data_IF_610209507844
#
_entry.id   IF_610209507844
#
_cell.length_a   1.000
_cell.length_b   1.000
_cell.length_c   1.000
_cell.angle_alpha   90.00
_cell.angle_beta   90.00
_cell.angle_gamma   90.00
#
_symmetry.space_group_name_H-M   'P 1'
#
loop_
_entity.id
_entity.type
_entity.pdbx_description
1 polymer ?
#
# COMPACT_ATOMS: atom_id res chain seq x y z
N UNK A 1 30.58 -26.13 67.24
CA UNK A 1 30.23 -25.21 65.84
C UNK A 1 30.18 -26.32 64.67
N UNK A 2 29.05 -26.48 64.22
CA UNK A 2 29.15 -26.56 62.71
C UNK A 2 27.73 -25.92 62.14
N UNK A 3 28.53 -24.66 61.68
CA UNK A 3 27.06 -23.88 60.86
C UNK A 3 26.55 -24.66 59.58
N UNK A 4 25.39 -25.25 59.97
CA UNK A 4 25.26 -25.90 58.69
C UNK A 4 24.19 -25.15 57.78
N UNK A 5 24.53 -24.25 56.80
CA UNK A 5 24.10 -23.54 56.30
C UNK A 5 23.15 -23.92 54.72
N UNK A 6 21.82 -23.87 54.84
CA UNK A 6 20.56 -24.45 53.57
C UNK A 6 20.87 -23.21 52.96
N UNK A 7 21.27 -23.38 51.38
CA UNK A 7 21.28 -22.94 50.53
C UNK A 7 19.75 -23.25 49.75
N UNK A 8 18.87 -22.61 50.06
CA UNK A 8 17.98 -22.20 49.27
C UNK A 8 17.81 -21.88 47.91
N UNK A 9 17.94 -22.80 47.16
CA UNK A 9 17.70 -22.60 44.99
C UNK A 9 16.37 -21.91 45.13
N UNK A 10 16.27 -20.32 44.82
CA UNK A 10 14.81 -19.83 44.16
C UNK A 10 15.46 -20.53 42.88
N UNK A 11 14.85 -21.82 42.53
CA UNK A 11 14.32 -21.95 41.07
C UNK A 11 13.20 -21.19 40.89
N UNK A 12 14.01 -19.73 40.21
CA UNK A 12 13.13 -18.94 39.44
C UNK A 12 12.46 -19.92 37.88
N UNK A 13 11.15 -20.00 38.23
CA UNK A 13 10.41 -21.23 36.94
C UNK A 13 10.47 -19.77 35.63
N UNK A 14 11.24 -19.34 35.11
CA UNK A 14 10.92 -18.86 33.65
C UNK A 14 10.03 -19.47 33.08
N UNK A 15 8.55 -18.92 33.05
CA UNK A 15 7.71 -19.17 32.23
C UNK A 15 8.38 -18.79 30.97
N UNK A 16 9.03 -20.14 30.00
CA UNK A 16 9.33 -19.40 28.57
C UNK A 16 8.37 -18.55 27.76
N UNK A 17 9.07 -17.46 27.47
CA UNK A 17 8.54 -17.12 26.69
C UNK A 17 8.59 -17.66 25.48
N UNK A 18 7.54 -18.26 24.50
CA UNK A 18 7.67 -19.25 23.69
C UNK A 18 8.44 -17.74 22.44
N UNK A 19 9.67 -18.58 22.14
CA UNK A 19 10.60 -18.36 20.93
C UNK A 19 8.94 -17.94 19.44
N UNK A 20 9.03 -16.52 19.47
CA UNK A 20 8.61 -17.51 17.88
C UNK A 20 9.64 -17.22 16.55
N UNK A 21 9.51 -18.47 16.58
CA UNK A 21 10.56 -19.34 15.18
C UNK A 21 10.01 -18.87 13.75
N UNK A 22 10.14 -19.45 12.77
CA UNK A 22 9.82 -19.64 11.70
C UNK A 22 8.89 -20.91 11.68
N UNK A 23 7.51 -20.31 11.16
CA UNK A 23 6.16 -21.81 11.04
C UNK A 23 5.89 -21.91 9.51
N UNK A 24 6.41 -22.71 8.80
CA UNK A 24 6.31 -23.43 7.85
C UNK A 24 5.18 -23.98 7.37
N UNK A 25 4.24 -23.53 6.50
CA UNK A 25 2.77 -24.47 6.11
C UNK A 25 3.45 -25.59 5.46
N UNK A 26 2.68 -26.47 5.18
CA UNK A 26 2.68 -28.01 5.02
C UNK A 26 1.03 -28.20 4.57
N UNK A 27 -0.07 -27.21 5.01
CA UNK A 27 -0.93 -27.71 4.30
C UNK A 27 -2.16 -28.95 4.14
N UNK A 28 -1.51 -29.79 5.33
CA UNK A 28 -2.04 -31.56 5.51
C UNK A 28 -3.55 -31.80 5.56
N UNK A 29 -4.25 -31.23 5.94
CA UNK A 29 -5.59 -31.01 6.71
C UNK A 29 -6.85 -29.87 5.90
N UNK A 30 -6.47 -28.18 6.26
CA UNK A 30 -7.46 -27.38 5.12
C UNK A 30 -6.76 -26.23 4.98
N UNK A 31 -7.30 -25.42 4.40
CA UNK A 31 -6.61 -24.07 4.64
C UNK A 31 -6.58 -22.95 5.88
N UNK A 32 -6.73 -23.58 6.65
CA UNK A 32 -6.75 -22.62 8.06
C UNK A 32 -5.49 -22.44 8.67
N UNK A 33 -5.46 -21.24 8.64
CA UNK A 33 -4.05 -20.81 9.51
C UNK A 33 -3.84 -20.78 11.17
N UNK A 34 -5.50 -21.14 11.91
CA UNK A 34 -5.66 -21.11 13.54
C UNK A 34 -5.30 -22.68 14.02
N UNK A 35 -5.50 -23.51 13.01
CA UNK A 35 -4.61 -25.32 13.08
C UNK A 35 -3.46 -25.57 12.64
N UNK A 36 -2.74 -25.86 13.95
CA UNK A 36 -1.82 -26.51 14.08
C UNK A 36 -0.95 -27.52 13.01
N UNK A 37 -2.64 -28.38 13.34
CA UNK A 37 -2.15 -29.58 12.03
C UNK A 37 -1.92 -29.10 10.46
N UNK A 38 -1.62 -27.77 10.06
CA UNK A 38 -2.00 -27.58 8.48
C UNK A 38 0.17 -26.86 8.62
N UNK A 39 0.59 -26.81 9.93
CA UNK A 39 1.75 -26.07 9.58
C UNK A 39 2.82 -27.37 10.21
N UNK A 40 3.84 -26.75 9.72
CA UNK A 40 5.01 -28.23 9.83
C UNK A 40 5.29 -28.35 11.48
N UNK A 41 5.16 -29.59 11.88
CA UNK A 41 4.80 -30.00 13.07
C UNK A 41 6.55 -29.88 14.21
N UNK A 42 7.77 -29.79 13.56
CA UNK A 42 8.83 -29.29 13.48
C UNK A 42 9.12 -27.94 14.30
N UNK A 43 7.16 -26.93 13.86
CA UNK A 43 7.37 -25.49 14.03
C UNK A 43 7.42 -25.36 15.90
N UNK A 44 7.34 -26.45 16.61
CA UNK A 44 7.74 -26.20 18.05
C UNK A 44 6.04 -26.57 18.85
N UNK A 45 5.53 -27.21 19.55
CA UNK A 45 4.59 -27.92 20.26
C UNK A 45 3.68 -26.85 20.65
N UNK A 46 3.26 -26.10 20.26
CA UNK A 46 2.20 -25.13 20.80
C UNK A 46 1.09 -24.32 19.36
N UNK A 47 -0.33 -24.27 19.98
CA UNK A 47 -1.01 -23.60 19.04
C UNK A 47 -0.22 -22.22 18.85
N UNK A 48 -0.12 -22.18 17.00
CA UNK A 48 0.25 -21.37 15.72
C UNK A 48 -0.11 -20.12 16.63
N UNK A 49 0.60 -18.70 17.71
CA UNK A 49 0.71 -17.72 17.65
C UNK A 49 0.72 -16.99 16.38
N UNK A 50 0.13 -16.63 15.82
CA UNK A 50 0.19 -15.90 14.31
C UNK A 50 -0.25 -14.46 15.00
N UNK A 51 -0.11 -14.22 16.16
CA UNK A 51 0.12 -12.52 16.33
C UNK A 51 0.67 -12.03 17.43
N UNK A 52 2.15 -12.65 16.78
CA UNK A 52 3.49 -12.34 17.27
C UNK A 52 4.61 -11.51 16.09
N UNK A 53 5.27 -10.19 16.63
CA UNK A 53 5.55 -9.38 15.83
C UNK A 53 7.56 -10.23 15.58
N UNK A 54 7.29 -11.31 16.06
CA UNK A 54 8.61 -11.80 16.12
C UNK A 54 8.43 -13.01 14.88
N UNK A 55 7.39 -13.26 14.35
CA UNK A 55 7.00 -14.65 13.44
C UNK A 55 7.10 -14.55 11.62
N UNK A 56 7.76 -15.09 11.47
CA UNK A 56 8.05 -15.44 10.35
C UNK A 56 6.93 -16.68 9.57
N UNK A 57 6.56 -16.32 8.22
CA UNK A 57 5.84 -17.33 7.89
C UNK A 57 6.16 -17.62 6.76
N UNK A 58 6.50 -19.08 6.40
CA UNK A 58 6.92 -19.67 4.80
C UNK A 58 5.74 -20.84 4.67
N UNK A 59 5.46 -20.02 3.17
CA UNK A 59 4.34 -21.04 2.23
C UNK A 59 5.40 -21.46 1.46
N UNK A 60 5.37 -23.38 1.71
CA UNK A 60 6.16 -24.20 0.80
C UNK A 60 5.23 -25.22 0.12
N UNK A 61 5.68 -25.83 -0.97
CA UNK A 61 5.43 -26.84 -1.16
C UNK A 61 4.13 -26.78 -2.21
N UNK A 62 3.44 -27.61 -2.80
CA UNK A 62 1.94 -27.37 -3.64
C UNK A 62 0.71 -27.90 -2.93
N UNK A 63 0.51 -28.14 -1.79
CA UNK A 63 -0.15 -28.88 -1.15
C UNK A 63 -1.24 -27.77 -0.13
N UNK A 64 -2.44 -27.89 -0.36
CA UNK A 64 -3.36 -26.98 -0.14
C UNK A 64 -2.98 -25.47 0.07
N UNK A 65 -2.67 -24.89 -1.15
CA UNK A 65 -2.31 -23.60 -1.40
C UNK A 65 -3.37 -22.04 -1.20
N UNK A 66 -4.43 -22.95 -1.33
CA UNK A 66 -6.08 -21.88 -1.06
C UNK A 66 -5.67 -22.01 0.68
N UNK A 67 -5.57 -20.72 0.91
CA UNK A 67 -5.61 -20.61 2.32
C UNK A 67 -6.21 -19.46 3.31
N UNK A 68 -6.19 -19.28 4.38
CA UNK A 68 -7.28 -18.17 4.99
C UNK A 68 -7.30 -18.09 6.65
N UNK A 69 -7.33 -16.71 6.77
CA UNK A 69 -7.33 -16.55 8.71
C UNK A 69 -9.05 -16.77 9.17
N UNK A 70 -9.01 -17.35 10.39
CA UNK A 70 -10.03 -17.52 11.24
C UNK A 70 -10.36 -16.44 12.25
N UNK A 71 -9.06 -15.98 12.83
CA UNK A 71 -9.02 -14.80 13.56
C UNK A 71 -7.75 -14.17 12.99
N UNK A 72 -7.69 -12.60 13.04
CA UNK A 72 -6.49 -11.80 12.53
C UNK A 72 -5.37 -12.29 13.14
N UNK A 73 -4.19 -11.70 12.31
CA UNK A 73 -2.95 -12.67 12.40
C UNK A 73 -1.76 -11.51 12.14
N UNK A 74 -0.70 -11.33 13.27
CA UNK A 74 0.12 -10.25 12.89
C UNK A 74 1.53 -11.37 13.26
N UNK A 75 2.08 -10.87 12.22
CA UNK A 75 3.65 -11.51 11.23
C UNK A 75 4.42 -10.59 10.97
N UNK A 76 5.56 -10.96 11.31
CA UNK A 76 7.15 -10.25 10.82
C UNK A 76 7.53 -10.47 9.38
N UNK A 77 7.20 -11.23 9.24
CA UNK A 77 7.45 -11.89 7.59
C UNK A 77 6.57 -12.87 6.61
N UNK A 78 6.83 -12.51 5.64
CA UNK A 78 5.94 -13.79 4.57
C UNK A 78 6.60 -13.90 3.70
N UNK A 79 7.39 -15.68 3.30
CA UNK A 79 7.91 -16.06 2.35
C UNK A 79 7.00 -17.15 1.79
N UNK A 80 7.10 -16.78 0.21
CA UNK A 80 6.75 -17.79 -0.62
C UNK A 80 7.82 -18.58 -1.08
N UNK A 81 8.14 -19.74 -1.17
CA UNK A 81 9.42 -20.25 -0.78
C UNK A 81 9.19 -20.78 -2.28
N UNK A 82 10.43 -21.12 -3.07
CA UNK A 82 10.98 -21.73 -4.14
C UNK A 82 10.29 -22.58 -4.32
N UNK A 83 9.90 -23.45 -3.33
CA UNK A 83 8.96 -24.70 -3.63
C UNK A 83 7.41 -24.61 -3.67
N UNK A 84 7.44 -23.11 -4.11
CA UNK A 84 5.31 -22.91 -3.74
C UNK A 84 5.94 -22.52 -5.27
N UNK A 85 5.52 -23.69 -6.30
CA UNK A 85 5.38 -23.17 -7.24
C UNK A 85 3.84 -22.87 -8.21
N UNK A 86 2.98 -23.16 -7.30
CA UNK A 86 1.26 -23.04 -7.71
C UNK A 86 0.75 -21.94 -6.80
N UNK A 87 -0.27 -21.73 -7.79
CA UNK A 87 -1.46 -20.80 -7.48
C UNK A 87 -1.63 -20.58 -6.59
N UNK A 88 -1.19 -19.77 -4.86
CA UNK A 88 -1.43 -19.73 -4.00
C UNK A 88 -2.50 -18.27 -3.41
N UNK A 89 -3.71 -18.59 -2.71
CA UNK A 89 -4.08 -17.65 -1.79
C UNK A 89 -3.91 -17.68 -0.55
N UNK A 90 -4.56 -16.51 -0.34
CA UNK A 90 -4.46 -16.21 1.62
C UNK A 90 -5.89 -15.21 1.56
N UNK A 91 -6.80 -15.94 2.08
CA UNK A 91 -8.06 -15.16 2.39
C UNK A 91 -8.15 -14.63 3.85
N UNK A 92 -8.75 -13.31 3.80
CA UNK A 92 -8.62 -12.74 4.91
C UNK A 92 -9.90 -12.40 5.93
N UNK A 93 -10.75 -13.01 5.49
CA UNK A 93 -12.55 -13.39 6.50
C UNK A 93 -12.35 -14.81 6.38
N UNK A 94 -13.13 -14.71 7.37
CA UNK A 94 -13.64 -15.81 8.67
C UNK A 94 -15.76 -15.92 8.05
N UNK A 95 -15.99 -16.76 7.16
CA UNK A 95 -17.39 -15.67 6.26
C UNK A 95 -17.70 -15.06 6.09
N UNK A 96 -18.40 -14.08 6.78
CA UNK A 96 -18.57 -12.91 6.72
C UNK A 96 -17.63 -11.76 7.61
N UNK A 97 -17.08 -12.21 8.55
CA UNK A 97 -16.31 -11.50 9.02
C UNK A 97 -14.29 -11.15 8.66
N UNK A 98 -14.27 -9.66 8.58
CA UNK A 98 -13.51 -9.36 8.64
C UNK A 98 -12.09 -9.86 9.55
N UNK A 99 -11.01 -10.58 8.70
CA UNK A 99 -9.60 -10.88 9.60
C UNK A 99 -8.75 -9.90 8.83
N UNK A 100 -7.79 -9.37 9.76
CA UNK A 100 -6.90 -8.19 9.34
C UNK A 100 -5.72 -8.93 9.81
N UNK A 101 -4.56 -9.54 8.19
CA UNK A 101 -3.30 -10.04 8.06
C UNK A 101 -2.37 -8.28 8.49
N UNK A 102 -1.52 -8.40 9.42
CA UNK A 102 -0.82 -7.23 10.24
C UNK A 102 0.57 -7.36 9.82
N UNK A 103 1.34 -6.61 9.42
CA UNK A 103 2.77 -6.54 9.08
C UNK A 103 3.69 -5.56 10.38
N UNK A 104 4.17 -6.20 11.30
CA UNK A 104 4.80 -5.72 12.33
C UNK A 104 6.22 -6.57 12.66
N UNK A 105 7.07 -5.94 12.50
CA UNK A 105 8.38 -6.70 13.31
C UNK A 105 8.59 -6.18 14.50
N UNK A 106 9.28 -6.54 15.06
CA UNK A 106 10.06 -6.39 16.57
C UNK A 106 11.30 -5.34 16.46
N UNK A 107 11.99 -5.69 15.33
CA UNK A 107 13.28 -4.96 14.72
C UNK A 107 12.60 -4.96 13.02
N UNK A 108 13.54 -2.93 12.83
CA UNK A 108 13.18 -3.03 11.66
C UNK A 108 12.28 -2.94 10.75
N UNK A 109 12.05 -3.86 9.39
CA UNK A 109 11.04 -3.65 8.61
C UNK A 109 10.55 -4.89 8.74
N UNK A 110 9.05 -4.83 8.14
CA UNK A 110 8.21 -6.48 8.16
C UNK A 110 8.71 -6.86 6.35
N UNK A 111 8.91 -8.01 6.20
CA UNK A 111 9.14 -8.18 4.62
C UNK A 111 8.21 -9.42 4.11
N UNK A 112 8.03 -9.21 2.47
CA UNK A 112 7.27 -10.07 1.74
C UNK A 112 8.02 -10.36 0.73
N UNK A 113 8.16 -11.88 0.71
CA UNK A 113 8.87 -12.57 -0.26
C UNK A 113 8.34 -13.45 -1.14
N UNK A 114 8.81 -13.55 -2.37
CA UNK A 114 8.46 -14.10 -3.18
C UNK A 114 9.68 -15.08 -3.71
N UNK A 115 10.00 -15.98 -4.21
CA UNK A 115 11.28 -16.96 -3.98
C UNK A 115 11.27 -16.35 -6.07
N UNK A 116 12.41 -16.66 -6.46
CA UNK A 116 12.87 -16.64 -7.42
C UNK A 116 12.00 -17.72 -8.41
N UNK A 117 12.23 -19.32 -7.90
CA UNK A 117 11.22 -20.36 -8.41
C UNK A 117 10.04 -20.17 -8.16
N UNK A 118 9.15 -19.66 -6.63
CA UNK A 118 7.87 -19.41 -6.79
C UNK A 118 7.42 -18.97 -8.31
N UNK A 119 6.71 -19.71 -8.86
CA UNK A 119 6.24 -19.56 -10.04
C UNK A 119 4.75 -19.31 -10.41
N UNK A 120 3.92 -19.79 -9.51
CA UNK A 120 2.09 -19.35 -9.85
C UNK A 120 1.88 -17.94 -9.15
N UNK A 121 0.57 -17.53 -9.32
CA UNK A 121 0.22 -16.23 -8.77
C UNK A 121 0.06 -16.60 -7.46
N UNK A 122 0.33 -15.07 -6.91
CA UNK A 122 0.42 -15.30 -5.01
C UNK A 122 -0.96 -13.84 -5.00
N UNK A 123 -1.64 -14.36 -4.31
CA UNK A 123 -2.88 -13.56 -3.68
C UNK A 123 -2.93 -13.62 -2.45
N UNK A 124 -3.04 -12.02 -1.86
CA UNK A 124 -4.01 -11.59 -0.67
C UNK A 124 -4.81 -11.06 -0.37
N UNK A 125 -5.82 -11.26 0.16
CA UNK A 125 -7.29 -10.88 0.62
C UNK A 125 -7.85 -11.37 -0.59
N UNK A 126 -8.00 -12.77 -1.08
CA UNK A 126 -8.98 -13.18 -1.65
C UNK A 126 -8.82 -15.08 -1.30
N UNK A 127 -10.40 -15.70 -1.27
CA UNK A 127 -10.62 -16.77 -1.22
C UNK A 127 -11.22 -17.45 -2.65
N UNK A 128 -10.67 -18.02 -3.11
CA UNK A 128 -11.93 -18.96 -4.09
C UNK A 128 -11.85 -17.79 -5.08
N UNK A 129 -12.80 -17.04 -5.66
CA UNK A 129 -13.56 -15.80 -6.38
C UNK A 129 -14.05 -14.83 -5.53
N UNK A 130 -13.85 -15.11 -3.97
CA UNK A 130 -14.62 -13.75 -2.99
C UNK A 130 -13.34 -13.05 -2.66
N UNK A 131 -13.21 -11.67 -3.01
CA UNK A 131 -12.86 -10.93 -2.30
C UNK A 131 -13.02 -10.86 -0.84
N UNK A 132 -11.72 -10.54 -0.03
CA UNK A 132 -11.98 -10.85 1.25
C UNK A 132 -12.06 -9.29 2.05
N UNK A 133 -13.05 -9.27 3.23
CA UNK A 133 -13.31 -8.26 3.59
C UNK A 133 -11.90 -7.50 4.71
N UNK A 134 -11.23 -8.66 4.96
CA UNK A 134 -10.04 -7.88 6.02
C UNK A 134 -9.06 -7.03 5.31
N UNK A 135 -8.37 -6.32 5.88
CA UNK A 135 -7.00 -5.67 5.80
C UNK A 135 -5.65 -6.24 5.49
N UNK A 136 -5.19 -5.73 4.90
CA UNK A 136 -3.81 -5.72 4.83
C UNK A 136 -3.17 -4.77 5.44
N UNK A 137 -3.13 -4.96 7.42
CA UNK A 137 -2.17 -3.49 7.72
C UNK A 137 -0.81 -3.58 7.94
N UNK A 138 0.01 -2.28 8.06
CA UNK A 138 1.11 -1.97 8.23
C UNK A 138 1.52 -1.63 9.40
N UNK A 139 2.34 -1.97 10.36
CA UNK A 139 2.57 -1.24 11.90
C UNK A 139 3.99 -0.87 11.52
N UNK A 140 4.75 -1.88 10.95
CA UNK A 140 6.31 -1.39 10.41
C UNK A 140 6.12 -1.60 8.99
N UNK A 141 7.03 -0.98 8.28
CA UNK A 141 7.78 -0.45 6.92
C UNK A 141 7.36 -1.76 6.58
N UNK A 142 7.01 -2.10 5.29
CA UNK A 142 7.30 -3.45 4.71
C UNK A 142 8.10 -3.47 3.07
N UNK A 143 9.10 -3.96 3.12
CA UNK A 143 10.02 -4.72 2.11
C UNK A 143 9.00 -6.10 1.46
N UNK A 144 8.82 -5.44 -0.10
CA UNK A 144 8.39 -6.46 -0.49
C UNK A 144 9.57 -7.05 -1.52
N UNK A 145 9.83 -8.41 -1.80
CA UNK A 145 10.52 -8.78 -3.08
C UNK A 145 10.32 -9.52 -3.41
N UNK A 146 9.77 -9.30 -4.33
CA UNK A 146 9.22 -10.45 -5.58
C UNK A 146 10.50 -10.94 -6.75
N UNK A 147 10.77 -12.57 -6.76
CA UNK A 147 11.67 -12.91 -7.68
C UNK A 147 10.81 -13.81 -8.41
N UNK A 148 9.71 -14.24 -7.77
CA UNK A 148 8.84 -14.90 -8.88
C UNK A 148 8.75 -14.51 -10.16
N UNK A 149 7.73 -15.40 -10.72
CA UNK A 149 7.32 -15.51 -12.71
C UNK A 149 5.86 -15.01 -12.51
N UNK A 150 4.72 -15.43 -11.60
CA UNK A 150 3.70 -15.05 -11.16
C UNK A 150 3.49 -13.68 -11.00
N UNK A 151 2.19 -13.24 -10.86
CA UNK A 151 1.88 -12.17 -10.23
C UNK A 151 1.35 -12.02 -8.32
N UNK A 152 2.29 -11.25 -7.91
CA UNK A 152 1.76 -10.96 -6.43
C UNK A 152 0.56 -9.61 -6.14
N UNK A 153 -0.55 -10.63 -5.72
CA UNK A 153 -1.79 -9.57 -5.77
C UNK A 153 -2.64 -9.17 -4.34
N UNK A 154 -2.93 -8.09 -4.24
CA UNK A 154 -3.01 -7.55 -2.73
C UNK A 154 -4.49 -7.22 -3.68
N UNK A 155 -5.69 -8.00 -3.28
CA UNK A 155 -6.87 -7.64 -3.27
C UNK A 155 -7.78 -6.97 -2.00
N UNK A 156 -6.84 -7.10 -0.81
CA UNK A 156 -8.08 -6.21 0.14
C UNK A 156 -6.82 -5.29 0.13
N UNK A 157 -7.53 -4.13 0.62
CA UNK A 157 -7.32 -2.74 1.17
C UNK A 157 -5.92 -3.26 2.33
N UNK A 158 -4.79 -2.37 1.80
CA UNK A 158 -3.77 -2.03 2.62
C UNK A 158 -3.67 -0.41 2.89
N UNK A 159 -3.67 -0.74 4.22
CA UNK A 159 -4.03 0.19 5.55
C UNK A 159 -2.88 0.17 6.74
N UNK A 160 -2.84 1.85 7.12
CA UNK A 160 -1.60 2.20 8.20
C UNK A 160 -0.44 3.00 7.50
N UNK A 161 0.58 3.26 8.41
CA UNK A 161 1.25 5.09 8.07
C UNK A 161 2.55 4.73 7.83
N UNK A 162 2.90 3.36 7.03
CA UNK A 162 4.33 3.04 7.13
C UNK A 162 4.44 2.63 5.48
N UNK A 163 5.55 2.95 5.32
CA UNK A 163 6.29 2.81 3.45
C UNK A 163 6.33 1.44 3.22
N UNK A 164 5.64 1.32 1.96
CA UNK A 164 6.16 -0.31 1.46
C UNK A 164 7.20 0.23 0.42
N UNK A 165 8.52 -0.55 0.33
CA UNK A 165 9.55 -0.47 -1.07
C UNK A 165 9.40 -2.33 -1.50
N UNK A 166 9.36 -1.91 -2.70
CA UNK A 166 9.09 -2.99 -3.71
C UNK A 166 10.58 -3.31 -4.75
N UNK A 167 10.87 -4.79 -4.66
CA UNK A 167 11.84 -4.82 -5.30
C UNK A 167 12.01 -6.33 -6.23
N UNK A 168 12.98 -6.55 -7.12
CA UNK A 168 12.65 -7.43 -8.03
C UNK A 168 12.14 -7.63 -8.66
N UNK A 169 12.56 -8.51 -9.62
CA UNK A 169 11.76 -8.13 -11.17
C UNK A 169 10.11 -8.60 -11.36
N UNK A 170 9.66 -9.20 -10.45
CA UNK A 170 8.33 -10.32 -10.40
C UNK A 170 7.15 -8.76 -10.30
N UNK A 171 6.19 -8.89 -10.66
CA UNK A 171 5.14 -8.03 -10.78
C UNK A 171 4.38 -7.94 -9.89
N UNK A 172 4.32 -6.52 -8.97
CA UNK A 172 3.42 -6.76 -7.79
C UNK A 172 2.18 -5.62 -8.37
N UNK A 173 1.16 -5.85 -7.96
CA UNK A 173 -0.41 -5.65 -8.79
C UNK A 173 -1.35 -5.16 -6.97
N UNK A 174 -1.83 -4.22 -6.62
CA UNK A 174 -2.58 -3.52 -5.86
C UNK A 174 -3.95 -3.46 -6.07
N UNK A 175 -4.73 -4.09 -5.84
CA UNK A 175 -6.45 -4.53 -6.53
C UNK A 175 -7.24 -3.29 -5.53
N UNK A 176 -6.99 -3.62 -4.36
CA UNK A 176 -8.21 -2.96 -3.15
C UNK A 176 -7.62 -1.48 -3.43
N UNK A 177 -8.64 -0.62 -2.86
CA UNK A 177 -8.43 0.80 -2.33
C UNK A 177 -7.79 0.82 -1.02
N UNK A 178 -6.59 1.12 -1.67
CA UNK A 178 -5.32 1.45 -0.30
C UNK A 178 -5.54 2.79 0.41
N UNK A 179 -5.29 2.80 1.13
CA UNK A 179 -5.51 4.01 2.29
C UNK A 179 -4.39 4.04 3.68
N UNK A 180 -3.31 3.54 3.11
CA UNK A 180 -2.05 4.01 4.03
C UNK A 180 -1.19 5.14 3.27
N UNK A 181 -0.71 5.98 4.14
CA UNK A 181 -0.60 6.92 4.33
C UNK A 181 1.13 7.09 4.20
N UNK A 182 1.76 6.21 3.88
CA UNK A 182 3.34 5.60 3.47
C UNK A 182 3.57 5.70 2.30
N UNK A 183 4.67 6.34 1.72
CA UNK A 183 5.59 6.04 1.14
C UNK A 183 5.30 4.94 0.33
N UNK A 184 5.45 4.80 -1.64
CA UNK A 184 5.34 3.59 -2.09
C UNK A 184 6.91 3.80 -2.64
N UNK A 185 7.66 3.29 -2.96
CA UNK A 185 9.21 3.10 -3.53
C UNK A 185 8.78 1.61 -4.62
N UNK A 186 9.14 2.01 -5.97
CA UNK A 186 9.51 1.13 -6.41
C UNK A 186 10.86 1.13 -6.84
N UNK A 187 11.69 0.08 -6.36
CA UNK A 187 13.28 0.41 -7.14
C UNK A 187 13.18 -0.26 -9.01
N UNK A 188 14.36 -0.34 -8.69
CA UNK A 188 14.81 -0.23 -9.93
C UNK A 188 14.73 -1.83 -10.67
N UNK A 189 13.72 -2.27 -12.13
CA UNK A 189 13.62 -3.45 -12.44
C UNK A 189 12.51 -4.21 -11.86
N UNK A 190 11.65 -3.59 -11.42
CA UNK A 190 10.38 -3.89 -9.89
C UNK A 190 9.08 -3.15 -10.81
N UNK A 191 8.31 -4.12 -10.97
CA UNK A 191 6.89 -3.45 -11.28
C UNK A 191 5.49 -3.58 -10.44
N UNK A 192 5.00 -2.32 -10.29
CA UNK A 192 3.98 -1.74 -9.82
C UNK A 192 2.76 -1.78 -10.62
N UNK A 193 1.47 -2.20 -10.46
CA UNK A 193 0.44 -2.08 -11.18
C UNK A 193 -0.83 -2.03 -10.32
N UNK A 194 -1.04 -0.61 -10.52
CA UNK A 194 -2.75 -0.13 -9.76
C UNK A 194 -3.58 -0.46 -11.06
N UNK A 195 -4.44 -1.34 -10.30
CA UNK A 195 -5.60 -2.31 -11.49
C UNK A 195 -6.98 -2.54 -10.62
N UNK A 196 -7.51 -2.40 -11.82
CA UNK A 196 -9.41 -2.28 -11.80
C UNK A 196 -9.63 -2.88 -10.61
N UNK A 197 -10.02 -2.10 -10.08
CA UNK A 197 -10.79 -2.34 -8.24
C UNK A 197 -9.63 -1.64 -7.00
N UNK A 198 -8.47 -1.39 -7.43
CA UNK A 198 -7.54 -0.73 -6.87
C UNK A 198 -7.80 1.21 -6.49
N UNK A 199 -7.93 1.39 -6.12
CA UNK A 199 -7.28 3.01 -5.57
C UNK A 199 -6.29 2.95 -5.17
N UNK A 200 -5.20 4.14 -5.05
CA UNK A 200 -4.16 4.99 -4.23
C UNK A 200 -4.35 6.08 -3.68
N UNK A 201 -4.89 5.74 -1.97
CA UNK A 201 -4.90 7.50 -1.63
C UNK A 201 -3.79 7.81 -1.10
N UNK A 202 -4.02 9.45 -1.31
CA UNK A 202 -2.64 10.27 -0.99
C UNK A 202 -3.73 11.58 0.20
N UNK A 203 -3.03 11.31 1.10
CA UNK A 203 -3.03 12.70 2.47
C UNK A 203 -2.39 13.29 1.93
N UNK A 204 -2.85 14.85 1.45
CA UNK A 204 -2.15 16.11 1.52
C UNK A 204 -2.26 17.18 2.56
N UNK A 205 -0.91 17.05 3.00
CA UNK A 205 -0.92 18.15 4.22
C UNK A 205 -0.60 19.55 3.54
N UNK A 206 0.07 20.05 4.85
CA UNK A 206 0.79 21.63 4.20
C UNK A 206 1.69 21.37 2.79
N UNK A 207 2.60 22.25 2.57
CA UNK A 207 3.21 22.35 1.34
C UNK A 207 4.12 21.52 1.14
N UNK A 208 4.36 20.40 0.77
CA UNK A 208 5.07 19.31 0.32
C UNK A 208 5.14 18.06 1.43
N UNK A 209 4.33 17.71 1.84
CA UNK A 209 4.17 17.01 3.07
C UNK A 209 2.78 16.49 2.23
N UNK A 210 2.56 15.33 1.97
CA UNK A 210 1.89 13.61 0.87
C UNK A 210 3.20 12.49 1.12
N UNK A 211 1.80 11.73 1.50
CA UNK A 211 2.52 10.12 0.71
C UNK A 211 2.95 10.45 -0.86
N UNK A 212 3.84 9.26 -1.45
CA UNK A 212 3.82 9.59 -2.78
C UNK A 212 4.43 8.18 -3.63
N UNK A 213 4.54 8.23 -4.63
CA UNK A 213 5.35 6.84 -5.28
C UNK A 213 6.39 7.10 -5.94
N UNK A 214 7.52 6.63 -5.54
CA UNK A 214 8.86 7.39 -5.58
C UNK A 214 9.73 5.98 -6.24
N UNK A 215 10.96 6.29 -6.90
CA UNK A 215 11.52 5.12 -7.31
C UNK A 215 11.71 5.16 -8.43
N UNK A 216 12.19 4.12 -9.00
CA UNK A 216 12.94 3.92 -10.86
C UNK A 216 12.52 2.71 -11.42
N UNK A 217 11.76 2.16 -10.52
CA UNK A 217 10.61 1.08 -11.69
C UNK A 217 9.72 0.98 -12.34
N UNK A 218 8.99 0.04 -13.25
CA UNK A 218 7.57 0.65 -13.72
C UNK A 218 6.60 0.81 -12.93
N UNK A 219 5.80 1.51 -13.25
CA UNK A 219 4.61 2.28 -12.70
C UNK A 219 3.42 2.40 -13.57
N UNK A 220 2.42 0.75 -13.64
CA UNK A 220 0.78 1.24 -14.14
C UNK A 220 0.21 1.40 -13.29
N UNK A 221 -0.02 3.04 -13.97
CA UNK A 221 -1.72 3.36 -13.22
C UNK A 221 -2.83 3.30 -13.92
N UNK A 222 -3.50 2.31 -13.77
CA UNK A 222 -4.53 1.89 -14.18
C UNK A 222 -6.21 1.70 -13.90
N UNK A 223 -5.95 2.72 -12.79
CA UNK A 223 -7.43 3.31 -12.05
C UNK A 223 -7.62 4.71 -11.42
N UNK A 224 -7.62 4.60 -9.75
CA UNK A 224 -8.18 5.96 -9.48
C UNK A 224 -6.52 6.19 -8.14
N UNK A 225 -6.88 7.42 -7.96
CA UNK A 225 -6.07 8.38 -7.30
C UNK A 225 -6.92 8.86 -6.63
N UNK A 226 -6.89 8.96 -4.99
CA UNK A 226 -8.10 9.18 -4.23
C UNK A 226 -7.40 10.33 -3.28
N UNK A 227 -7.19 12.22 -3.42
CA UNK A 227 -6.74 12.61 -3.01
C UNK A 227 -7.83 13.35 -1.60
N UNK A 228 -7.10 13.27 -0.18
CA UNK A 228 -7.74 13.58 0.60
C UNK A 228 -7.42 15.22 1.33
N UNK A 229 -7.64 16.18 0.63
CA UNK A 229 -7.37 17.70 0.68
C UNK A 229 -7.90 18.16 1.78
N UNK A 230 -8.31 17.44 2.93
CA UNK A 230 -9.14 18.07 4.32
C UNK A 230 -7.91 18.79 5.33
N UNK A 231 -6.87 18.62 4.76
CA UNK A 231 -5.62 19.01 5.23
C UNK A 231 -5.03 20.15 4.70
N UNK A 232 -5.01 20.11 3.26
CA UNK A 232 -4.15 20.55 2.19
C UNK A 232 -4.07 22.12 2.59
N UNK A 233 -2.70 22.57 2.23
CA UNK A 233 -2.45 23.99 2.15
C UNK A 233 -3.14 24.35 1.22
N UNK A 234 -3.64 25.81 0.94
CA UNK A 234 -4.42 26.78 0.11
C UNK A 234 -3.57 28.12 -0.22
N UNK A 235 -2.42 27.98 0.01
CA UNK A 235 -1.37 29.00 -0.42
C UNK A 235 -1.15 28.94 -2.60
N UNK A 236 -1.44 29.97 -2.74
CA UNK A 236 -0.91 29.36 -4.64
C UNK A 236 0.82 29.59 -4.36
N UNK A 237 1.03 28.07 -5.11
CA UNK A 237 2.17 27.44 -5.62
C UNK A 237 2.83 26.35 -4.44
N UNK A 238 2.22 26.13 -3.73
CA UNK A 238 2.47 25.02 -2.94
C UNK A 238 1.91 23.83 -3.22
N UNK A 239 2.65 22.72 -3.46
CA UNK A 239 2.87 21.70 -4.44
C UNK A 239 3.29 20.45 -3.38
N UNK A 240 2.95 18.90 -3.72
CA UNK A 240 2.92 17.77 -3.60
C UNK A 240 3.35 17.17 -4.82
N UNK A 241 4.60 16.22 -4.61
CA UNK A 241 4.86 15.08 -5.50
C UNK A 241 4.03 14.08 -5.13
N UNK A 242 3.02 13.77 -6.15
CA UNK A 242 2.54 12.57 -5.49
C UNK A 242 2.87 11.27 -6.19
N UNK A 243 3.88 11.61 -8.07
CA UNK A 243 4.64 10.28 -8.59
C UNK A 243 5.63 11.23 -8.90
N UNK A 244 6.68 10.44 -8.02
CA UNK A 244 8.02 11.17 -9.65
C UNK A 244 8.54 10.14 -10.81
N UNK A 245 7.64 10.73 -11.64
CA UNK A 245 8.11 10.73 -13.31
C UNK A 245 9.05 11.34 -13.86
N UNK A 246 10.07 11.81 -13.12
CA UNK A 246 11.14 12.12 -13.59
C UNK A 246 12.48 10.74 -13.15
N UNK A 247 11.74 9.93 -12.59
CA UNK A 247 12.67 8.58 -12.35
C UNK A 247 11.81 7.21 -12.28
N UNK A 248 10.90 7.85 -12.73
CA UNK A 248 9.97 6.09 -12.66
C UNK A 248 9.88 6.18 -14.29
N UNK A 249 8.90 5.05 -14.64
CA UNK A 249 8.57 4.31 -15.83
C UNK A 249 7.47 4.37 -15.60
N UNK A 250 6.87 5.47 -15.76
CA UNK A 250 4.80 5.35 -15.42
C UNK A 250 4.26 5.02 -16.88
N UNK A 251 2.84 4.71 -16.80
CA UNK A 251 2.20 5.04 -17.57
C UNK A 251 0.40 5.19 -16.59
N UNK A 252 -0.22 5.99 -16.93
CA UNK A 252 -1.10 6.55 -16.51
C UNK A 252 -2.41 6.08 -17.68
N UNK A 253 -2.75 4.75 -17.30
CA UNK A 253 -3.52 4.29 -18.18
C UNK A 253 -4.83 4.82 -18.84
N UNK A 254 -5.37 4.74 -19.69
CA UNK A 254 -7.21 4.80 -20.30
C UNK A 254 -8.08 5.13 -19.33
N UNK A 255 -7.40 4.24 -18.20
CA UNK A 255 -8.56 3.97 -16.91
C UNK A 255 -8.22 5.06 -15.45
N UNK A 256 -7.12 5.80 -15.80
CA UNK A 256 -7.05 6.54 -14.53
C UNK A 256 -7.68 8.00 -14.70
N UNK A 257 -7.78 8.11 -13.37
CA UNK A 257 -8.81 8.76 -12.79
C UNK A 257 -8.49 9.46 -11.10
N UNK A 258 -8.62 10.65 -11.02
CA UNK A 258 -8.43 11.29 -9.63
C UNK A 258 -9.56 11.91 -9.52
N UNK A 259 -9.77 11.91 -7.71
CA UNK A 259 -11.22 12.25 -7.49
C UNK A 259 -10.66 12.47 -5.46
N UNK A 260 -11.60 13.34 -4.99
CA UNK A 260 -11.25 14.09 -3.75
C UNK A 260 -12.01 13.65 -3.49
N UNK A 261 -11.43 13.05 -1.65
CA UNK A 261 -12.42 12.29 -0.90
C UNK A 261 -13.68 13.13 -0.27
N UNK A 262 -13.68 14.33 -0.60
CA UNK A 262 -15.03 15.52 -0.17
C UNK A 262 -15.76 15.81 -1.22
N UNK A 263 -14.78 15.95 -2.34
CA UNK A 263 -15.56 16.67 -3.47
C UNK A 263 -15.63 15.82 -4.82
N UNK A 264 -15.25 14.74 -5.09
CA UNK A 264 -15.84 14.43 -6.10
C UNK A 264 -14.38 14.20 -7.05
N UNK A 265 -15.08 13.86 -8.47
CA UNK A 265 -13.87 13.88 -9.85
C UNK A 265 -13.41 15.06 -9.78
N UNK A 266 -12.37 15.17 -9.47
CA UNK A 266 -11.29 16.13 -10.74
C UNK A 266 -11.61 15.93 -12.03
N UNK A 267 -11.87 17.04 -12.54
CA UNK A 267 -12.17 17.58 -14.50
C UNK A 267 -10.67 17.74 -14.72
N UNK A 268 -10.02 16.85 -15.76
CA UNK A 268 -9.18 16.78 -16.98
C UNK A 268 -9.96 17.98 -17.80
N UNK A 269 -8.85 19.54 -17.98
CA UNK A 269 -9.11 20.46 -18.62
C UNK A 269 -8.36 19.94 -19.96
N UNK A 270 -7.88 19.49 -19.88
CA UNK A 270 -7.02 18.95 -20.93
C UNK A 270 -6.07 18.05 -20.45
N UNK A 271 -5.42 17.32 -21.45
CA UNK A 271 -4.58 16.05 -21.13
C UNK A 271 -3.68 16.12 -20.09
N UNK A 272 -3.85 15.19 -19.32
CA UNK A 272 -2.95 15.25 -18.37
C UNK A 272 -2.97 16.14 -17.14
N UNK A 273 -4.11 16.85 -17.30
CA UNK A 273 -4.32 17.92 -16.44
C UNK A 273 -5.02 18.05 -15.60
N UNK A 274 -5.38 17.99 -14.33
CA UNK A 274 -6.54 17.60 -13.74
C UNK A 274 -6.85 18.70 -12.96
N UNK A 275 -8.24 19.43 -12.58
CA UNK A 275 -8.17 20.71 -11.72
C UNK A 275 -9.79 20.21 -10.94
N UNK A 276 -9.55 20.71 -9.73
CA UNK A 276 -10.67 20.78 -8.72
C UNK A 276 -10.65 21.86 -7.83
N UNK A 277 -11.68 22.53 -7.96
CA UNK A 277 -11.82 23.45 -6.72
C UNK A 277 -12.38 23.25 -5.41
N UNK A 278 -11.63 23.55 -4.36
CA UNK A 278 -12.10 22.85 -2.77
C UNK A 278 -11.32 23.35 -2.09
N UNK A 279 -11.44 23.58 -1.06
CA UNK A 279 -11.10 24.35 0.33
C UNK A 279 -11.33 26.10 0.01
N UNK A 280 -11.99 26.39 -0.93
CA UNK A 280 -12.00 27.76 -1.89
C UNK A 280 -10.58 27.93 -2.69
N UNK A 281 -10.09 27.01 -3.42
CA UNK A 281 -8.77 27.49 -3.64
C UNK A 281 -8.94 26.11 -5.11
N UNK A 282 -8.60 26.34 -6.24
CA UNK A 282 -7.90 25.92 -7.40
C UNK A 282 -6.93 24.89 -6.80
N UNK A 283 -6.80 23.75 -6.95
CA UNK A 283 -5.69 22.46 -7.09
C UNK A 283 -5.76 22.05 -8.60
N UNK A 284 -4.52 21.76 -9.01
CA UNK A 284 -4.37 21.12 -10.24
C UNK A 284 -3.29 19.93 -10.35
N UNK A 285 -3.38 18.91 -10.97
CA UNK A 285 -2.34 18.16 -10.87
C UNK A 285 -2.29 17.52 -12.65
N UNK A 286 -0.73 17.70 -12.30
CA UNK A 286 -0.31 17.47 -14.16
C UNK A 286 0.28 15.71 -14.19
N UNK A 287 -0.32 15.13 -14.71
CA UNK A 287 0.80 13.98 -14.89
C UNK A 287 1.82 14.04 -15.80
N UNK A 288 2.28 14.76 -16.32
CA UNK A 288 3.82 15.12 -17.01
C UNK A 288 4.86 15.50 -16.17
N UNK A 289 4.27 15.99 -14.93
CA UNK A 289 5.21 16.10 -13.61
C UNK A 289 4.55 15.48 -12.10
N UNK A 290 3.57 14.77 -12.41
CA UNK A 290 3.64 13.80 -11.34
C UNK A 290 2.72 15.05 -10.56
N UNK A 291 2.86 15.96 -10.12
CA UNK A 291 2.71 17.00 -8.87
C UNK A 291 1.61 17.50 -8.81
N UNK A 292 0.60 17.90 -7.91
CA UNK A 292 -0.54 18.14 -7.42
C UNK A 292 0.13 19.63 -7.24
N UNK A 293 -0.87 21.17 -7.21
CA UNK A 293 -0.24 22.16 -7.01
C UNK A 293 -1.48 22.91 -6.78
N UNK A 294 -1.14 24.24 -5.66
CA UNK A 294 -2.33 24.87 -5.62
C UNK A 294 -2.33 26.24 -6.85
N UNK A 295 -2.77 26.27 -7.95
CA UNK A 295 -2.78 27.58 -8.54
C UNK A 295 -3.86 28.51 -8.43
N UNK A 296 -3.48 29.98 -9.04
CA UNK A 296 -4.27 30.82 -8.90
C UNK A 296 -5.51 30.59 -9.66
N UNK A 297 -6.55 30.87 -8.84
CA UNK A 297 -7.69 30.96 -9.31
C UNK A 297 -7.64 31.55 -10.40
N UNK A 298 -8.46 30.93 -11.73
CA UNK A 298 -8.54 31.48 -12.97
C UNK A 298 -9.32 32.69 -13.30
N UNK A 299 -9.42 33.56 -12.32
CA UNK A 299 -9.91 34.73 -12.27
C UNK A 299 -9.21 35.97 -13.30
N UNK A 300 -9.98 36.32 -14.07
CA UNK A 300 -9.40 38.23 -14.64
C UNK A 300 -8.53 38.37 -15.80
N UNK A 301 -7.70 37.73 -15.97
CA UNK A 301 -7.01 37.84 -17.34
C UNK A 301 -8.17 38.42 -18.46
N UNK A 302 -9.06 37.89 -18.59
CA UNK A 302 -10.43 39.03 -19.95
C UNK A 302 -10.73 39.94 -19.25
N UNK A 303 -11.29 40.25 -17.49
CA UNK A 303 -11.50 41.81 -17.61
C UNK A 303 -10.51 42.65 -17.33
N UNK A 304 -9.30 42.78 -17.28
CA UNK A 304 -8.53 43.61 -17.12
C UNK A 304 -8.09 44.05 -19.25
N UNK A 305 -8.33 43.20 -19.99
CA UNK A 305 -8.28 43.14 -21.31
C UNK A 305 -9.51 43.86 -21.84
N UNK A 306 -10.84 43.40 -21.14
CA UNK A 306 -12.14 44.19 -21.44
C UNK A 306 -12.09 45.98 -20.81
N UNK A 307 -11.88 46.05 -19.75
CA UNK A 307 -11.69 47.82 -18.84
C UNK A 307 -10.65 48.70 -19.40
N UNK A 308 -9.37 47.88 -20.01
CA UNK A 308 -8.53 48.44 -20.70
C UNK A 308 -9.00 49.04 -22.26
N UNK A 309 -9.66 48.65 -22.73
CA UNK A 309 -10.08 48.88 -24.34
C UNK A 309 -11.14 49.50 -24.10
N UNK A 310 -12.40 50.27 -23.30
CA UNK A 310 -13.43 50.28 -23.24
C UNK A 310 -13.48 52.44 -22.81
N UNK A 311 -12.19 52.59 -22.20
CA UNK A 311 -11.79 53.86 -22.05
C UNK A 311 -11.03 54.62 -22.91
N UNK A 312 -10.73 54.13 -24.20
CA UNK A 312 -9.65 54.78 -25.13
C UNK A 312 -10.51 55.18 -26.41
N UNK A 313 -11.85 55.25 -26.38
CA UNK A 313 -12.63 55.87 -27.54
C UNK A 313 -14.38 56.27 -27.18
N UNK A 314 -13.72 57.60 -27.16
CA UNK A 314 -15.04 59.19 -27.23
C UNK A 314 -14.29 60.27 -26.26
N UNK A 315 -13.49 61.09 -27.21
CA UNK A 315 -13.85 62.45 -27.67
C UNK A 315 -13.47 62.84 -28.72
N UNK A 316 -14.21 63.30 -29.55
CA UNK A 316 -14.42 64.05 -31.11
C UNK A 316 -14.01 65.70 -30.31
N UNK A 317 -12.86 66.29 -31.13
CA UNK A 317 -13.42 68.01 -30.42
C UNK A 317 -12.71 68.12 -32.34
N UNK A 318 -13.58 68.92 -32.80
CA UNK A 318 -13.71 69.95 -33.85
C UNK A 318 -12.31 70.90 -34.26
N UNK A 319 -12.18 71.36 -35.51
CA UNK A 319 -11.36 72.39 -36.36
C UNK A 319 -11.46 73.71 -35.05
N UNK A 320 -9.89 74.10 -35.46
CA UNK A 320 -9.58 75.18 -35.94
C UNK A 320 -8.39 75.26 -37.41
#
# INVERSE_FOLDING_TARGET
>A
MKKIVWAVGIAVLMAGVAQAGTLTWDGEIDGRWDRGENWDPNNGTGLVKINDTTADIKIAGTTQLNQYLRSAATIRSLEFTDTNVGLTQIGLNSGELARNLTFSADSGNSTLTVDALATGDKAIGIYGEVVSLGTVNLVSDLDITHNGTGELSFYSVITGSRDITISGAGVTAFRGDNTYTGKTTVNAGSTLNLIKGGAMSFTIGTDGVNNSILGSGTLSLNNEFLLDLGAAGTTVGESWLLVAVDTLDEDYALRFKLTSSANGAFTEASSGVWSINENGVDYEFAESTGTLTVIPEPATLGLVVAAGASVLFIRRRFML
#
